data_IF_817950509324
#
_entry.id   IF_817950509324
#
_cell.length_a   1.000
_cell.length_b   1.000
_cell.length_c   1.000
_cell.angle_alpha   90.00
_cell.angle_beta   90.00
_cell.angle_gamma   90.00
#
_symmetry.space_group_name_H-M   'P 1'
#
loop_
_entity.id
_entity.type
_entity.pdbx_description
1 polymer ?
#
# COMPACT_ATOMS: atom_id res chain seq x y z
N UNK A 1 -24.51 -15.72 -10.15
CA UNK A 1 -24.54 -13.91 -9.97
C UNK A 1 -23.95 -13.82 -11.09
N UNK A 2 -24.78 -12.85 -11.91
CA UNK A 2 -23.44 -12.21 -13.28
C UNK A 2 -22.31 -11.64 -12.66
N UNK A 3 -21.21 -11.72 -13.94
CA UNK A 3 -19.98 -11.19 -13.13
C UNK A 3 -20.21 -9.53 -14.04
N UNK A 4 -19.40 -8.52 -13.25
CA UNK A 4 -19.33 -7.50 -13.85
C UNK A 4 -19.14 -7.18 -15.04
N UNK A 5 -19.57 -6.17 -15.65
CA UNK A 5 -18.95 -5.86 -16.86
C UNK A 5 -17.74 -4.84 -16.66
N UNK A 6 -16.73 -5.45 -16.89
CA UNK A 6 -15.56 -4.29 -16.92
C UNK A 6 -15.24 -3.19 -17.99
N UNK A 7 -15.03 -1.99 -17.67
CA UNK A 7 -14.29 -0.82 -17.72
C UNK A 7 -13.19 -1.19 -19.08
N UNK A 8 -13.54 -0.70 -20.80
CA UNK A 8 -12.24 -0.78 -21.45
C UNK A 8 -11.99 0.47 -22.21
N UNK A 9 -10.73 1.08 -22.93
CA UNK A 9 -10.50 1.76 -22.95
C UNK A 9 -11.29 2.77 -23.57
N UNK A 10 -12.52 2.62 -24.54
CA UNK A 10 -13.54 3.86 -24.66
C UNK A 10 -14.25 3.91 -23.33
N UNK A 11 -14.87 3.40 -22.69
CA UNK A 11 -15.56 3.78 -21.64
C UNK A 11 -14.89 4.24 -20.35
N UNK A 12 -13.44 4.49 -20.30
CA UNK A 12 -12.91 5.20 -19.40
C UNK A 12 -12.57 6.32 -20.22
N UNK A 13 -12.74 6.67 -21.27
CA UNK A 13 -12.23 8.24 -21.88
C UNK A 13 -13.58 8.94 -22.33
N UNK A 14 -14.76 7.95 -22.51
CA UNK A 14 -16.24 8.79 -22.21
C UNK A 14 -16.00 8.91 -20.86
N UNK A 15 -16.27 8.24 -19.84
CA UNK A 15 -16.59 8.62 -18.41
C UNK A 15 -15.15 9.63 -17.98
N UNK A 16 -13.89 9.67 -18.36
CA UNK A 16 -13.37 11.19 -17.98
C UNK A 16 -14.37 12.21 -18.47
N UNK A 17 -14.28 12.34 -20.05
CA UNK A 17 -14.69 13.54 -20.39
C UNK A 17 -16.10 13.37 -19.98
N UNK A 18 -17.19 12.74 -19.72
CA UNK A 18 -18.70 13.09 -18.86
C UNK A 18 -18.02 13.53 -17.92
N UNK A 19 -17.18 13.78 -16.56
CA UNK A 19 -16.70 14.20 -15.93
C UNK A 19 -15.94 15.52 -15.97
N UNK A 20 -15.56 15.85 -17.08
CA UNK A 20 -14.27 16.96 -17.15
C UNK A 20 -13.07 16.59 -16.54
N UNK A 21 -12.85 15.06 -15.94
CA UNK A 21 -11.68 14.99 -15.52
C UNK A 21 -10.35 14.70 -16.54
N UNK A 22 -9.53 15.91 -16.42
CA UNK A 22 -8.15 16.06 -16.85
C UNK A 22 -7.02 15.37 -15.99
N UNK A 23 -6.61 13.91 -16.45
CA UNK A 23 -5.64 13.44 -14.96
C UNK A 23 -4.69 14.56 -14.40
N UNK A 24 -4.63 14.78 -13.20
CA UNK A 24 -3.75 16.00 -12.78
C UNK A 24 -2.63 14.64 -11.58
N UNK A 25 -1.43 15.66 -12.56
CA UNK A 25 0.29 14.66 -11.54
C UNK A 25 -0.37 14.94 -10.15
N UNK A 26 -0.94 16.14 -9.84
CA UNK A 26 -1.13 16.16 -8.25
C UNK A 26 -1.84 15.17 -7.49
N UNK A 27 -2.42 14.52 -8.59
CA UNK A 27 -3.36 13.59 -7.89
C UNK A 27 -2.41 11.77 -7.89
N UNK A 28 -2.03 11.68 -9.14
CA UNK A 28 -1.19 10.65 -9.40
C UNK A 28 -2.40 9.79 -10.17
N UNK A 29 -2.95 10.45 -10.88
CA UNK A 29 -4.09 10.00 -11.51
C UNK A 29 -4.02 9.16 -12.93
N UNK A 30 -4.12 7.90 -13.02
CA UNK A 30 -3.36 6.72 -14.04
C UNK A 30 -4.51 5.49 -14.22
N UNK A 31 -5.65 6.30 -14.89
CA UNK A 31 -6.87 4.93 -14.71
C UNK A 31 -6.14 3.88 -15.52
N UNK A 32 -6.77 2.55 -14.70
CA UNK A 32 -6.88 1.61 -15.54
C UNK A 32 -7.52 1.18 -16.95
N UNK A 33 -7.45 0.82 -18.01
CA UNK A 33 -8.16 0.45 -19.15
C UNK A 33 -8.59 -0.42 -19.61
N UNK A 34 -8.03 -2.06 -19.28
CA UNK A 34 -7.46 -3.07 -20.04
C UNK A 34 -8.02 -4.25 -18.79
N UNK A 35 -9.29 -5.14 -19.16
CA UNK A 35 -10.26 -5.63 -18.35
C UNK A 35 -8.81 -7.30 -17.92
N UNK A 36 -8.37 -7.34 -19.06
CA UNK A 36 -7.17 -8.45 -18.44
C UNK A 36 -6.47 -8.26 -17.54
N UNK A 37 -5.61 -7.37 -17.70
CA UNK A 37 -4.93 -6.56 -16.47
C UNK A 37 -5.86 -6.86 -15.15
N UNK A 38 -6.76 -5.78 -15.28
CA UNK A 38 -7.85 -5.93 -14.07
C UNK A 38 -8.02 -7.29 -13.55
N UNK A 39 -8.38 -8.31 -14.52
CA UNK A 39 -8.51 -9.50 -14.02
C UNK A 39 -6.91 -10.30 -13.25
N UNK A 40 -6.31 -10.02 -14.12
CA UNK A 40 -4.84 -10.48 -13.53
C UNK A 40 -4.35 -9.96 -11.71
N UNK A 41 -4.87 -8.54 -11.79
CA UNK A 41 -4.15 -8.23 -10.43
C UNK A 41 -5.58 -8.75 -9.68
N UNK A 42 -6.80 -8.87 -9.85
CA UNK A 42 -7.50 -9.49 -9.17
C UNK A 42 -7.30 -10.80 -8.78
N UNK A 43 -6.62 -11.56 -9.57
CA UNK A 43 -6.56 -13.23 -9.42
C UNK A 43 -5.07 -13.18 -8.59
N UNK A 44 -4.07 -12.18 -8.44
CA UNK A 44 -2.60 -11.83 -7.64
C UNK A 44 -3.20 -11.57 -6.88
N UNK A 45 -4.56 -11.10 -6.52
CA UNK A 45 -5.10 -10.40 -4.50
C UNK A 45 -5.17 -12.18 -3.74
N UNK A 46 -5.21 -13.33 -4.39
CA UNK A 46 -5.81 -14.25 -3.95
C UNK A 46 -6.93 -14.18 -3.02
N UNK A 47 -8.01 -13.65 -3.24
CA UNK A 47 -9.19 -13.20 -2.00
C UNK A 47 -10.23 -14.12 -1.72
N UNK A 48 -10.81 -14.34 -1.09
CA UNK A 48 -11.53 -15.07 -0.75
C UNK A 48 -13.38 -14.49 -0.98
N UNK A 49 -14.15 -15.16 -1.02
CA UNK A 49 -15.85 -14.83 -1.53
C UNK A 49 -15.86 -13.99 0.09
N UNK A 50 -15.44 -14.28 0.68
CA UNK A 50 -15.92 -13.69 2.34
C UNK A 50 -15.00 -12.31 2.93
N UNK A 51 -14.49 -12.11 1.27
CA UNK A 51 -13.26 -10.61 2.11
C UNK A 51 -14.32 -9.27 1.82
N UNK A 52 -13.68 -8.66 2.98
CA UNK A 52 -13.88 -7.07 2.96
C UNK A 52 -12.90 -6.48 2.10
N UNK A 53 -13.11 -5.92 1.02
CA UNK A 53 -11.77 -5.24 0.59
C UNK A 53 -12.13 -4.22 1.05
N UNK A 54 -10.84 -2.86 1.14
CA UNK A 54 -10.68 -1.95 0.90
C UNK A 54 -9.45 -1.24 -0.06
N UNK A 55 -10.28 -0.35 -1.14
CA UNK A 55 -9.74 -0.05 -2.11
C UNK A 55 -9.42 1.48 -1.77
N UNK A 56 -8.24 2.20 -2.15
CA UNK A 56 -7.85 3.58 -2.32
C UNK A 56 -7.73 3.95 -3.47
N UNK A 57 -8.74 4.92 -4.15
CA UNK A 57 -8.48 5.71 -5.03
C UNK A 57 -9.14 4.45 -6.43
N UNK A 58 -10.20 4.60 -6.36
CA UNK A 58 -10.94 4.11 -7.32
C UNK A 58 -10.94 4.52 -8.69
N UNK A 59 -11.02 5.49 -8.89
CA UNK A 59 -10.73 6.23 -9.77
C UNK A 59 -12.26 6.31 -10.44
N UNK A 60 -12.09 5.77 -12.03
CA UNK A 60 -13.28 6.00 -12.68
C UNK A 60 -13.82 4.57 -12.20
N UNK A 61 -13.74 3.07 -11.20
CA UNK A 61 -14.03 2.13 -10.98
C UNK A 61 -13.25 0.85 -11.52
N UNK A 62 -12.52 1.00 -12.38
CA UNK A 62 -11.70 -0.59 -13.46
C UNK A 62 -11.85 -1.26 -12.22
N UNK A 63 -10.81 -1.30 -11.48
CA UNK A 63 -10.29 -2.35 -10.32
C UNK A 63 -11.21 -2.76 -9.55
N UNK A 64 -12.27 -1.62 -8.83
CA UNK A 64 -13.38 -1.62 -8.14
C UNK A 64 -14.70 -2.82 -8.71
N UNK A 65 -14.79 -2.57 -10.10
CA UNK A 65 -15.42 -3.79 -10.41
C UNK A 65 -15.44 -5.18 -10.51
N UNK A 66 -13.49 -5.16 -11.11
CA UNK A 66 -13.32 -6.42 -10.54
C UNK A 66 -13.66 -7.43 -9.34
N UNK A 67 -13.23 -6.65 -8.07
CA UNK A 67 -12.79 -6.62 -7.21
C UNK A 67 -14.52 -7.44 -6.49
N UNK A 68 -15.50 -6.07 -7.00
CA UNK A 68 -17.23 -6.76 -6.49
C UNK A 68 -17.36 -7.93 -7.15
N UNK A 69 -17.15 -8.77 -8.28
CA UNK A 69 -17.54 -9.31 -8.82
C UNK A 69 -16.54 -10.93 -7.74
N UNK A 70 -15.81 -10.81 -6.80
CA UNK A 70 -15.29 -11.95 -6.30
C UNK A 70 -15.45 -11.57 -4.68
N UNK A 71 -15.60 -10.60 -4.24
CA UNK A 71 -15.63 -10.33 -2.36
C UNK A 71 -16.83 -9.68 -2.02
N UNK A 72 -17.29 -10.02 -0.93
CA UNK A 72 -18.47 -9.51 0.21
C UNK A 72 -18.51 -8.49 -0.12
N UNK A 73 -17.73 -7.36 -0.28
CA UNK A 73 -17.77 -6.25 0.19
C UNK A 73 -16.47 -5.27 -0.28
N UNK A 74 -16.54 -3.98 -0.68
CA UNK A 74 -16.04 -3.32 -1.26
C UNK A 74 -16.24 -1.50 -0.43
N UNK A 75 -14.89 -1.33 0.51
CA UNK A 75 -15.10 -0.43 0.60
C UNK A 75 -13.77 0.86 -0.14
N UNK A 76 -14.65 1.70 -0.86
CA UNK A 76 -13.80 2.52 -1.44
C UNK A 76 -13.53 3.88 -0.72
N UNK A 77 -12.18 4.39 -0.89
CA UNK A 77 -12.15 5.85 -0.20
C UNK A 77 -11.40 6.51 -1.43
N UNK A 78 -12.16 7.20 -2.05
CA UNK A 78 -11.99 8.60 -2.90
C UNK A 78 -11.35 10.22 -2.75
N UNK A 79 -10.81 10.58 -2.93
CA UNK A 79 -10.69 11.95 -2.54
C UNK A 79 -11.19 12.80 -3.56
N UNK A 80 -11.14 12.51 -5.02
CA UNK A 80 -11.90 13.79 -6.04
C UNK A 80 -13.50 13.38 -5.63
N UNK A 81 -14.21 14.44 -5.83
CA UNK A 81 -15.47 14.37 -5.50
C UNK A 81 -16.20 14.00 -6.61
N UNK A 82 -15.53 14.56 -8.02
CA UNK A 82 -15.85 14.17 -8.79
C UNK A 82 -16.58 13.24 -9.55
N UNK A 83 -15.11 12.22 -8.77
CA UNK A 83 -15.18 10.57 -8.92
C UNK A 83 -15.55 9.91 -8.41
N UNK A 84 -15.51 10.41 -6.89
CA UNK A 84 -16.91 9.56 -6.13
C UNK A 84 -18.13 9.95 -6.10
N UNK A 85 -18.81 10.71 -6.88
CA UNK A 85 -19.93 10.98 -6.87
C UNK A 85 -20.26 10.01 -7.58
N UNK A 86 -19.72 9.72 -8.59
CA UNK A 86 -20.02 9.01 -10.14
C UNK A 86 -19.66 7.66 -10.09
N UNK A 87 -18.84 7.23 -9.12
CA UNK A 87 -18.60 5.41 -8.86
C UNK A 87 -20.16 5.03 -8.55
N UNK A 88 -20.78 4.70 -7.90
CA UNK A 88 -22.03 4.45 -7.44
C UNK A 88 -22.78 3.84 -8.67
N UNK A 89 -23.09 5.36 -9.39
CA UNK A 89 -23.63 5.42 -10.63
C UNK A 89 -23.03 4.00 -11.77
N UNK A 90 -21.67 4.38 -11.62
CA UNK A 90 -21.15 3.47 -12.86
C UNK A 90 -21.15 1.89 -12.00
N UNK A 91 -21.14 1.41 -11.15
CA UNK A 91 -21.52 -0.08 -10.26
C UNK A 91 -22.99 -0.24 -10.25
N UNK A 92 -23.69 0.54 -10.33
CA UNK A 92 -25.05 0.29 -10.56
C UNK A 92 -25.68 -0.40 -12.06
N UNK A 93 -24.65 0.44 -13.00
CA UNK A 93 -25.01 0.15 -14.44
C UNK A 93 -24.13 -1.07 -14.85
N UNK A 94 -23.02 -1.27 -14.14
CA UNK A 94 -22.00 -2.63 -14.20
C UNK A 94 -22.26 -3.67 -13.77
N UNK A 95 -22.11 -3.60 -12.39
CA UNK A 95 -22.58 -4.52 -11.49
C UNK A 95 -24.00 -4.49 -10.76
N UNK A 96 -25.09 -4.54 -11.12
CA UNK A 96 -26.50 -4.20 -10.49
C UNK A 96 -26.49 -5.04 -9.61
N UNK A 97 -26.01 -6.66 -9.94
CA UNK A 97 -26.60 -7.23 -8.75
C UNK A 97 -25.44 -7.15 -7.63
N UNK A 98 -24.38 -6.57 -7.37
CA UNK A 98 -23.26 -6.64 -6.20
C UNK A 98 -23.09 -4.56 -5.87
N UNK A 99 -24.58 -4.26 -6.36
CA UNK A 99 -24.06 -2.68 -6.50
C UNK A 99 -24.43 -2.71 -4.42
N UNK A 100 -25.16 -3.21 -4.19
CA UNK A 100 -25.09 -3.05 -2.85
C UNK A 100 -24.02 -3.69 -1.75
N UNK A 101 -22.94 -4.13 -2.46
CA UNK A 101 -21.35 -4.41 -1.87
C UNK A 101 -20.77 -3.02 -1.72
N UNK A 102 -21.18 -2.34 -2.22
CA UNK A 102 -20.04 -1.01 -2.22
C UNK A 102 -20.37 0.18 -1.28
N UNK A 103 -19.34 0.59 -0.53
CA UNK A 103 -19.40 1.32 0.84
C UNK A 103 -18.22 2.87 -0.40
N UNK A 104 -18.75 3.81 -0.42
CA UNK A 104 -17.86 4.63 -1.18
C UNK A 104 -17.67 5.66 0.23
N UNK A 105 -16.22 6.21 0.83
CA UNK A 105 -15.79 7.32 1.89
C UNK A 105 -15.36 8.11 0.66
N UNK A 106 -15.70 9.73 0.68
CA UNK A 106 -15.10 10.44 0.04
C UNK A 106 -14.03 11.18 1.35
N UNK A 107 -12.62 11.08 0.90
CA UNK A 107 -11.90 11.27 2.17
C UNK A 107 -10.60 11.03 1.69
N UNK A 108 -9.49 11.62 1.74
CA UNK A 108 -7.69 11.39 1.92
C UNK A 108 -7.83 10.51 2.29
N UNK A 109 -7.30 9.37 1.87
CA UNK A 109 -7.11 8.17 2.67
C UNK A 109 -6.08 8.27 4.19
N UNK A 110 -5.01 9.44 3.39
CA UNK A 110 -3.98 10.08 5.07
C UNK A 110 -5.01 10.38 6.52
N UNK A 111 -6.18 10.62 5.98
CA UNK A 111 -6.79 11.62 7.28
C UNK A 111 -7.92 10.60 7.62
N UNK A 112 -7.89 9.16 7.18
CA UNK A 112 -8.82 7.98 7.45
C UNK A 112 -8.54 7.60 8.47
N UNK A 113 -9.63 7.74 9.71
CA UNK A 113 -9.76 7.34 11.62
C UNK A 113 -10.01 5.77 11.21
N UNK A 114 -9.71 5.50 12.66
CA UNK A 114 -10.46 3.94 12.80
C UNK A 114 -11.47 3.67 13.19
N UNK A 115 -12.37 2.99 12.48
CA UNK A 115 -13.38 2.28 12.11
C UNK A 115 -14.34 3.12 11.27
N UNK A 116 -13.55 3.71 10.71
CA UNK A 116 -14.26 4.88 9.35
C UNK A 116 -14.47 3.77 8.05
N UNK A 117 -13.57 2.65 7.85
CA UNK A 117 -13.87 1.80 6.64
C UNK A 117 -14.67 0.50 7.36
N UNK A 118 -14.93 0.34 8.19
CA UNK A 118 -15.36 -0.85 9.02
C UNK A 118 -14.72 -1.51 9.44
N UNK A 119 -14.30 -3.32 9.28
CA UNK A 119 -13.34 -3.69 9.29
C UNK A 119 -12.82 -4.69 8.42
N UNK A 120 -12.02 -4.00 7.62
CA UNK A 120 -11.74 -4.72 6.42
C UNK A 120 -10.49 -5.91 6.44
N UNK A 121 -10.27 -6.84 5.73
CA UNK A 121 -9.97 -7.93 5.76
C UNK A 121 -8.48 -8.13 4.97
N UNK A 122 -8.66 -7.12 3.73
CA UNK A 122 -7.71 -7.08 2.46
C UNK A 122 -7.57 -5.76 1.55
N UNK A 123 -6.40 -5.20 1.88
CA UNK A 123 -6.38 -4.18 0.76
C UNK A 123 -5.83 -4.03 -0.56
N UNK A 124 -6.39 -3.75 -1.38
CA UNK A 124 -5.86 -4.21 -2.80
C UNK A 124 -6.55 -2.86 -3.37
N UNK A 125 -5.82 -2.14 -4.11
CA UNK A 125 -5.39 -0.97 -4.51
C UNK A 125 -4.65 -0.16 -5.74
N UNK A 126 -4.91 0.10 -6.85
CA UNK A 126 -3.75 0.89 -7.62
C UNK A 126 -3.71 2.22 -6.72
N UNK A 127 -2.13 2.49 -5.87
CA UNK A 127 -2.35 3.53 -4.98
C UNK A 127 -1.95 4.74 -5.74
N UNK A 128 -2.38 5.91 -5.56
CA UNK A 128 -1.16 7.15 -6.30
C UNK A 128 -0.20 7.44 -5.61
N UNK A 129 0.65 7.25 -7.08
CA UNK A 129 2.17 7.22 -7.24
C UNK A 129 2.60 7.90 -5.47
N UNK A 130 2.00 8.77 -5.61
CA UNK A 130 2.94 10.20 -4.65
C UNK A 130 2.84 9.93 -3.00
N UNK A 131 1.54 9.23 -2.71
CA UNK A 131 0.97 9.26 -1.26
C UNK A 131 1.00 7.77 -0.82
N UNK A 132 1.51 6.86 -2.06
CA UNK A 132 1.67 5.49 -2.09
C UNK A 132 2.12 4.59 -0.58
N UNK A 133 3.33 4.53 -0.19
CA UNK A 133 3.51 3.99 1.00
C UNK A 133 3.42 4.95 2.42
N UNK A 134 2.79 5.99 2.38
CA UNK A 134 2.11 6.95 3.56
C UNK A 134 0.99 6.16 3.72
N UNK A 135 0.37 5.90 2.74
CA UNK A 135 -1.37 5.19 2.48
C UNK A 135 -1.51 4.06 3.20
N UNK A 136 -0.34 2.82 2.65
CA UNK A 136 -0.41 1.74 2.87
C UNK A 136 0.11 1.84 4.39
N UNK A 137 1.02 2.33 5.02
CA UNK A 137 1.84 2.19 6.29
C UNK A 137 0.51 2.48 7.34
N UNK A 138 -0.01 3.87 6.76
CA UNK A 138 -1.13 4.35 7.77
C UNK A 138 -2.37 3.14 8.02
N UNK A 139 -3.04 2.68 6.66
CA UNK A 139 -4.57 1.58 7.15
C UNK A 139 -3.78 0.33 7.47
N UNK A 140 -2.55 -0.22 7.45
CA UNK A 140 -1.82 -1.02 7.85
C UNK A 140 -2.28 -0.85 9.56
N UNK A 141 -1.78 0.32 10.29
CA UNK A 141 -1.45 0.75 11.44
C UNK A 141 -2.77 1.02 12.06
N UNK A 142 -3.76 1.42 11.09
CA UNK A 142 -5.49 1.65 11.96
C UNK A 142 -6.18 0.27 12.24
N UNK A 143 -5.99 -0.96 10.89
CA UNK A 143 -7.47 -1.80 11.01
C UNK A 143 -5.80 -2.90 10.73
N UNK A 144 -6.22 -3.49 12.38
CA UNK A 144 -5.17 -4.92 12.53
C UNK A 144 -6.49 -6.41 11.49
N UNK A 145 -7.18 -5.87 11.85
CA UNK A 145 -8.15 -7.03 10.81
C UNK A 145 -7.57 -7.17 9.25
N UNK A 146 -6.87 -6.53 8.54
CA UNK A 146 -6.17 -6.62 7.43
C UNK A 146 -5.29 -7.69 7.77
N UNK A 147 -5.21 -9.02 6.97
CA UNK A 147 -4.73 -10.04 6.88
C UNK A 147 -3.65 -9.79 5.22
N UNK A 148 -4.49 -9.61 4.32
CA UNK A 148 -3.53 -9.16 2.81
C UNK A 148 -3.24 -8.19 2.32
N UNK A 149 -2.38 -7.77 1.81
CA UNK A 149 -2.10 -6.71 1.01
C UNK A 149 -2.09 -7.02 -0.25
N UNK A 150 -2.38 -6.34 -1.61
CA UNK A 150 -2.23 -6.68 -2.78
C UNK A 150 -1.97 -4.69 -3.59
N UNK A 151 -1.49 -4.20 -3.90
CA UNK A 151 -0.67 -2.82 -4.17
C UNK A 151 -0.14 -2.98 -5.08
N UNK A 152 -0.89 -1.64 -6.23
CA UNK A 152 0.27 -1.55 -7.62
C UNK A 152 0.51 -0.21 -7.19
N UNK A 153 2.30 -0.32 -7.67
CA UNK A 153 2.84 1.01 -7.17
C UNK A 153 3.88 1.47 -8.24
N UNK A 154 4.31 2.32 -8.32
CA UNK A 154 5.68 2.71 -9.17
C UNK A 154 6.55 1.39 -8.98
N UNK A 155 7.35 1.06 -9.99
CA UNK A 155 8.03 -0.32 -9.71
C UNK A 155 9.52 0.05 -8.87
N UNK A 156 9.71 1.04 -9.06
CA UNK A 156 10.72 1.67 -8.11
C UNK A 156 10.68 1.33 -6.90
N UNK A 157 9.39 1.80 -6.32
CA UNK A 157 8.58 1.04 -4.65
C UNK A 157 8.57 0.32 -4.86
N UNK A 158 8.37 -0.51 -5.58
CA UNK A 158 7.58 -2.02 -5.65
C UNK A 158 8.50 -2.57 -5.26
N UNK A 159 10.06 -2.64 -5.62
CA UNK A 159 11.39 -3.14 -5.28
C UNK A 159 12.02 -2.63 -4.28
N UNK A 160 11.55 -1.28 -3.93
CA UNK A 160 12.07 -0.64 -2.35
C UNK A 160 11.32 -1.80 -1.48
N UNK A 161 10.04 -1.67 -1.58
CA UNK A 161 9.27 -2.40 -0.46
C UNK A 161 9.35 -4.13 0.22
N UNK A 162 10.12 -4.52 -1.08
CA UNK A 162 10.08 -6.09 -1.17
C UNK A 162 11.46 -6.26 -1.38
N UNK A 163 12.39 -4.79 -1.32
CA UNK A 163 13.90 -5.34 -1.01
C UNK A 163 14.42 -6.21 0.44
N UNK A 164 15.17 -7.13 0.15
CA UNK A 164 16.41 -7.48 1.22
C UNK A 164 17.49 -6.67 1.89
N UNK A 165 17.73 -7.14 3.24
CA UNK A 165 18.37 -6.14 3.68
C UNK A 165 19.99 -6.36 2.53
N UNK A 166 20.78 -5.16 2.91
CA UNK A 166 21.73 -4.87 2.35
C UNK A 166 21.86 -4.94 0.19
N UNK A 167 20.58 -4.62 -0.17
CA UNK A 167 20.78 -4.38 -1.86
C UNK A 167 20.55 -3.01 -1.38
N UNK A 168 20.49 -2.62 -2.84
CA UNK A 168 20.53 -1.01 -2.77
C UNK A 168 19.86 0.01 -2.23
N UNK A 169 18.28 -0.57 -2.76
CA UNK A 169 17.08 -0.28 -2.92
C UNK A 169 16.73 -0.42 -1.36
N UNK A 170 17.18 -0.83 -0.68
CA UNK A 170 16.68 -1.34 1.40
C UNK A 170 16.70 -0.24 1.90
N UNK A 171 15.37 -0.21 2.51
CA UNK A 171 15.34 1.24 3.18
C UNK A 171 14.15 1.42 3.95
N UNK A 172 13.95 2.48 4.91
CA UNK A 172 12.81 2.60 5.20
C UNK A 172 11.27 1.88 5.14
N UNK A 173 10.77 1.82 3.86
CA UNK A 173 9.35 1.22 3.83
C UNK A 173 9.74 -0.19 3.61
N UNK A 174 10.78 -0.92 3.39
CA UNK A 174 11.16 -2.09 3.38
C UNK A 174 10.96 -2.64 4.72
N UNK A 175 11.76 -2.11 5.62
CA UNK A 175 11.65 -2.94 6.75
C UNK A 175 9.95 -2.28 7.55
N UNK A 176 9.58 -0.87 7.26
CA UNK A 176 8.18 -0.62 8.10
C UNK A 176 7.70 -1.58 7.42
N UNK A 177 7.55 -1.88 6.14
CA UNK A 177 6.25 -2.78 5.60
C UNK A 177 6.47 -4.50 6.22
N UNK A 178 8.09 -5.12 6.33
CA UNK A 178 8.47 -6.20 6.49
C UNK A 178 7.60 -6.18 8.36
N UNK A 179 7.33 -5.38 8.91
CA UNK A 179 7.14 -5.02 10.51
C UNK A 179 5.63 -6.28 10.16
N UNK A 180 5.12 -5.65 9.57
CA UNK A 180 3.47 -6.74 9.19
C UNK A 180 3.42 -7.70 8.58
N UNK A 181 4.29 -8.29 8.15
CA UNK A 181 4.14 -9.47 7.69
C UNK A 181 5.46 -9.62 5.99
N UNK A 182 5.46 -10.78 5.89
CA UNK A 182 6.50 -11.04 4.48
C UNK A 182 5.73 -10.54 2.95
N UNK A 183 6.75 -9.47 2.66
CA UNK A 183 6.65 -8.52 1.45
C UNK A 183 7.34 -9.20 0.33
N UNK A 184 6.65 -9.32 -0.92
CA UNK A 184 6.96 -9.51 -1.96
C UNK A 184 6.27 -8.87 -3.43
N UNK A 185 7.43 -8.55 -3.97
CA UNK A 185 6.86 -8.40 -5.69
C UNK A 185 5.78 -9.87 -6.03
N UNK A 186 4.98 -8.93 -6.63
CA UNK A 186 3.88 -10.11 -7.54
C UNK A 186 3.46 -9.99 -8.79
N UNK A 187 4.34 -9.27 -9.70
CA UNK A 187 4.33 -9.00 -10.67
C UNK A 187 4.74 -7.55 -11.42
N UNK A 188 4.54 -7.33 -12.78
CA UNK A 188 5.05 -6.43 -12.94
C UNK A 188 3.77 -5.60 -14.23
N UNK A 189 3.42 -4.40 -14.44
CA UNK A 189 2.07 -4.11 -15.27
C UNK A 189 2.75 -2.89 -15.95
N UNK A 190 2.58 -2.98 -17.47
CA UNK A 190 2.97 -2.39 -18.71
C UNK A 190 2.29 -0.78 -18.40
N UNK A 191 2.39 0.14 -18.96
CA UNK A 191 2.32 1.57 -18.96
C UNK A 191 1.23 1.79 -20.16
N UNK A 192 0.54 0.64 -21.35
CA UNK A 192 -0.06 0.80 -21.98
C UNK A 192 -1.60 0.50 -21.88
N UNK A 193 -1.41 -0.20 -20.56
CA UNK A 193 -3.14 -0.67 -19.51
C UNK A 193 -3.18 0.81 -18.55
N UNK A 194 -2.64 1.77 -18.79
CA UNK A 194 -3.58 3.11 -18.07
C UNK A 194 -3.73 3.98 -19.22
N UNK A 195 -4.48 5.05 -18.82
CA UNK A 195 -4.64 6.20 -19.38
C UNK A 195 -4.57 7.49 -18.58
N UNK A 196 -3.51 8.56 -18.47
CA UNK A 196 -2.48 8.68 -19.89
C UNK A 196 -1.66 7.51 -19.33
N UNK A 197 -0.84 6.83 -20.19
CA UNK A 197 -0.05 6.56 -20.01
C UNK A 197 1.30 6.79 -19.01
N UNK A 198 1.36 6.22 -18.03
CA UNK A 198 2.63 6.52 -17.10
C UNK A 198 3.90 6.62 -17.38
N UNK A 199 5.16 7.45 -17.03
CA UNK A 199 6.74 7.19 -17.74
C UNK A 199 7.12 5.95 -17.04
N UNK A 200 6.80 5.09 -16.28
CA UNK A 200 7.16 4.14 -15.60
C UNK A 200 6.65 3.02 -15.41
N UNK A 201 6.78 1.94 -15.43
CA UNK A 201 6.37 0.58 -15.36
C UNK A 201 5.57 0.61 -14.15
N UNK A 202 4.76 -0.13 -13.84
CA UNK A 202 3.95 -0.04 -12.53
C UNK A 202 4.54 -2.03 -11.85
N UNK A 203 4.74 -1.78 -10.53
CA UNK A 203 4.93 -3.23 -9.67
C UNK A 203 3.86 -3.56 -8.70
N UNK A 204 3.72 -4.92 -8.55
CA UNK A 204 2.59 -5.16 -7.55
C UNK A 204 3.28 -5.86 -6.52
N UNK A 205 2.83 -5.36 -5.21
CA UNK A 205 3.38 -5.89 -4.22
C UNK A 205 2.27 -6.53 -3.41
N UNK A 206 2.53 -7.72 -2.51
CA UNK A 206 1.75 -8.32 -1.85
C UNK A 206 2.88 -8.44 -0.37
N UNK A 207 1.71 -8.13 0.55
CA UNK A 207 2.14 -8.63 1.78
C UNK A 207 0.95 -9.72 2.60
N UNK A 208 1.68 -10.51 2.97
CA UNK A 208 0.80 -11.37 3.75
C UNK A 208 1.45 -11.10 5.64
N UNK A 209 -0.13 -10.43 6.05
CA UNK A 209 -0.32 -9.48 7.14
C UNK A 209 -0.25 -10.54 8.11
N UNK A 210 0.82 -11.54 8.73
CA UNK A 210 0.59 -12.23 9.49
C UNK A 210 1.01 -11.86 11.02
N UNK A 211 1.36 -10.38 10.75
CA UNK A 211 1.52 -9.76 12.30
C UNK A 211 2.46 -10.44 13.00
N UNK A 212 3.92 -10.76 13.01
CA UNK A 212 4.43 -11.86 13.92
C UNK A 212 5.12 -10.73 15.24
N UNK A 213 4.89 -9.80 15.26
CA UNK A 213 5.49 -8.90 16.30
C UNK A 213 4.70 -8.05 16.54
N UNK A 214 5.03 -7.30 18.54
CA UNK A 214 4.20 -7.04 19.36
C UNK A 214 3.67 -5.62 18.42
N UNK A 215 2.45 -4.99 18.54
CA UNK A 215 2.15 -3.77 18.00
C UNK A 215 2.39 -2.78 18.92
N UNK A 216 2.56 -2.90 20.14
CA UNK A 216 3.35 -1.76 20.70
C UNK A 216 4.67 -1.54 20.74
N UNK A 217 5.81 -2.66 20.26
CA UNK A 217 7.15 -2.06 19.71
C UNK A 217 6.98 -1.13 18.35
N UNK A 218 5.83 -0.85 17.73
CA UNK A 218 5.39 -0.34 16.57
C UNK A 218 6.28 1.42 16.87
N UNK A 219 5.88 2.26 17.30
CA UNK A 219 6.49 3.81 17.13
C UNK A 219 7.81 3.88 17.45
N UNK A 220 8.24 2.72 18.56
CA UNK A 220 9.73 3.28 19.01
C UNK A 220 10.41 1.98 17.91
N UNK A 221 9.95 1.22 17.38
CA UNK A 221 10.69 0.58 16.07
C UNK A 221 10.43 1.14 14.85
N UNK A 222 9.61 1.91 14.15
CA UNK A 222 9.87 2.99 13.72
C UNK A 222 10.40 4.26 13.06
N UNK A 223 10.44 4.60 14.59
CA UNK A 223 11.57 5.87 15.12
C UNK A 223 13.15 5.10 14.90
N UNK A 224 13.37 4.25 15.17
CA UNK A 224 14.29 3.68 15.27
C UNK A 224 14.72 3.60 13.73
N UNK A 225 14.32 3.03 12.83
CA UNK A 225 14.27 2.87 11.91
C UNK A 225 14.42 4.34 10.88
N UNK A 226 14.05 5.09 11.15
CA UNK A 226 14.00 6.78 10.52
C UNK A 226 15.24 7.04 10.98
N UNK A 227 15.48 6.72 11.98
CA UNK A 227 17.20 7.24 12.59
C UNK A 227 18.08 6.79 12.25
N UNK A 228 17.79 5.12 12.08
CA UNK A 228 19.04 5.04 11.06
C UNK A 228 19.64 4.72 9.63
N UNK A 229 18.54 5.16 9.27
CA UNK A 229 18.39 5.28 7.87
C UNK A 229 18.46 6.87 7.42
N UNK A 230 18.33 7.59 8.51
CA UNK A 230 18.42 9.25 8.20
C UNK A 230 19.81 9.46 7.86
N UNK A 231 20.93 9.36 7.72
CA UNK A 231 22.75 9.21 7.46
C UNK A 231 22.85 7.70 7.15
N UNK A 232 22.34 7.58 5.85
CA UNK A 232 22.68 6.21 5.64
C UNK A 232 23.96 5.42 5.36
N UNK A 233 24.65 6.58 5.48
CA UNK A 233 26.29 6.15 4.74
C UNK A 233 27.08 6.34 6.55
N UNK A 234 26.41 6.58 7.92
CA UNK A 234 27.14 5.98 8.90
C UNK A 234 26.85 5.14 9.24
N UNK A 235 27.60 4.67 10.71
CA UNK A 235 27.35 3.56 11.02
C UNK A 235 26.14 3.54 12.14
N UNK A 236 25.85 2.82 12.56
CA UNK A 236 24.36 2.40 13.69
C UNK A 236 24.85 3.65 14.66
N UNK A 237 25.92 2.98 15.59
CA UNK A 237 26.85 4.04 16.82
C UNK A 237 26.32 5.71 16.34
N UNK A 238 26.80 6.36 15.42
CA UNK A 238 26.92 7.12 15.08
C UNK A 238 25.32 7.75 14.58
N UNK A 239 24.71 6.95 13.61
CA UNK A 239 23.09 7.17 13.73
C UNK A 239 22.07 7.28 14.07
N UNK A 240 22.36 6.57 15.50
CA UNK A 240 21.41 6.36 16.26
C UNK A 240 21.77 7.50 17.75
N UNK A 241 22.87 8.06 17.33
CA UNK A 241 23.15 8.70 18.44
C UNK A 241 22.60 9.64 19.49
N UNK A 242 21.71 10.59 18.16
CA UNK A 242 20.52 11.32 18.40
C UNK A 242 19.47 10.81 18.83
N UNK A 243 18.79 9.30 18.37
CA UNK A 243 17.97 8.98 19.71
C UNK A 243 18.20 8.56 20.98
N UNK A 244 19.32 7.93 21.19
CA UNK A 244 19.49 7.77 22.60
C UNK A 244 20.37 8.41 23.38
N UNK A 245 20.55 9.63 22.64
CA UNK A 245 21.71 10.91 23.57
C UNK A 245 22.62 10.96 23.60
N UNK A 246 23.40 9.57 23.20
CA UNK A 246 24.69 9.95 22.86
C UNK A 246 25.09 8.57 21.91
N UNK A 247 26.43 8.42 21.32
CA UNK A 247 26.79 7.86 20.85
C UNK A 247 27.30 6.53 21.36
N UNK A 248 27.46 6.46 22.91
CA UNK A 248 28.04 5.75 23.62
C UNK A 248 26.47 5.08 24.13
N UNK A 249 25.30 5.90 24.65
CA UNK A 249 24.28 5.10 24.44
C UNK A 249 23.67 4.40 23.85
N UNK A 250 23.88 4.93 22.38
CA UNK A 250 23.34 4.31 21.18
C UNK A 250 24.13 2.89 21.11
N UNK A 251 25.49 2.30 21.77
CA UNK A 251 26.33 1.55 21.44
C UNK A 251 25.97 0.21 22.50
N UNK A 252 25.80 0.96 23.50
CA UNK A 252 25.26 0.37 24.98
C UNK A 252 23.99 -0.44 24.24
N UNK A 253 22.91 -0.16 23.60
CA UNK A 253 21.38 -0.38 23.30
C UNK A 253 21.71 -1.23 22.00
N UNK A 254 22.46 -1.08 21.33
CA UNK A 254 23.17 -2.22 19.96
C UNK A 254 23.60 -3.58 20.68
N UNK A 255 24.23 -3.22 21.70
CA UNK A 255 25.11 -4.44 22.19
C UNK A 255 24.09 -5.27 22.70
N UNK A 256 23.24 -4.76 23.64
CA UNK A 256 22.00 -5.34 24.26
C UNK A 256 21.18 -6.12 23.82
N UNK A 257 21.14 -5.93 22.13
CA UNK A 257 20.44 -6.54 20.95
C UNK A 257 20.45 -7.41 20.39
N UNK A 258 22.71 -7.38 20.70
CA UNK A 258 23.48 -8.58 19.88
C UNK A 258 23.48 -8.24 18.46
N UNK A 259 23.41 -6.77 18.46
CA UNK A 259 23.93 -5.78 17.17
C UNK A 259 25.74 -4.88 16.65
N UNK A 260 26.12 -5.61 15.68
CA UNK A 260 27.01 -4.81 15.92
C UNK A 260 27.09 -3.47 15.64
N UNK A 261 27.60 -2.58 16.35
CA UNK A 261 27.74 -1.33 16.76
C UNK A 261 28.38 -0.57 14.64
N UNK A 262 29.43 -0.95 14.06
CA UNK A 262 30.18 -0.41 13.11
C UNK A 262 29.03 -1.08 11.68
N UNK A 263 27.89 -1.89 12.29
CA UNK A 263 27.21 -2.20 10.93
C UNK A 263 26.62 -0.53 10.40
N UNK A 264 25.65 -0.70 9.12
CA UNK A 264 25.01 0.60 8.66
C UNK A 264 23.64 -0.03 8.55
N UNK A 265 22.66 0.56 8.58
CA UNK A 265 21.02 0.57 8.80
C UNK A 265 20.56 -0.49 7.88
N UNK A 266 21.10 0.22 6.67
CA UNK A 266 20.76 -1.45 5.51
C UNK A 266 21.01 -2.67 5.74
N UNK A 267 22.04 -3.14 6.62
CA UNK A 267 22.26 -3.98 7.22
C UNK A 267 21.46 -5.12 7.81
N UNK A 268 21.04 -4.35 8.71
CA UNK A 268 19.50 -5.10 9.26
C UNK A 268 18.59 -5.36 9.21
N UNK A 269 17.56 -6.28 9.17
CA UNK A 269 16.37 -6.87 8.69
C UNK A 269 15.60 -6.54 9.76
N UNK A 270 14.17 -6.82 10.01
CA UNK A 270 13.14 -6.26 10.87
C UNK A 270 13.23 -6.77 12.28
N UNK A 271 13.42 -7.81 12.06
CA UNK A 271 14.47 -8.99 13.54
C UNK A 271 15.26 -8.18 14.10
N UNK A 272 16.39 -7.36 13.39
CA UNK A 272 17.14 -7.23 14.35
C UNK A 272 16.53 -5.23 14.96
N UNK A 273 15.59 -4.62 14.01
CA UNK A 273 15.10 -3.91 15.01
C UNK A 273 13.87 -4.23 15.67
N UNK A 274 13.59 -4.81 15.50
CA UNK A 274 12.50 -5.47 16.95
C UNK A 274 13.05 -6.07 17.96
N UNK A 275 14.31 -6.80 18.14
CA UNK A 275 15.22 -6.67 19.19
C UNK A 275 15.83 -5.23 19.72
N UNK A 276 15.91 -4.50 19.23
CA UNK A 276 16.59 -3.27 19.29
C UNK A 276 15.06 -2.18 20.57
N UNK A 277 14.25 -2.52 19.82
CA UNK A 277 13.30 -1.77 20.40
C UNK A 277 12.49 -2.69 21.38
N UNK A 278 13.03 -3.57 21.59
CA UNK A 278 12.86 -4.38 23.19
C UNK A 278 13.77 -4.29 24.47
N UNK A 279 15.23 -3.89 23.93
CA UNK A 279 16.03 -3.70 24.71
C UNK A 279 15.70 -1.32 25.24
N UNK A 280 15.48 -1.11 24.60
CA UNK A 280 14.78 0.55 24.60
C UNK A 280 14.41 1.20 25.89
#
# INVERSE_FOLDING_TARGET
MTQPHLLGPVEIRELAAELDVTPTKKLGQNFLHDPNTIRRIVAAADLSAEDRVVEVGPGLGSLTLGLLGEVEHVTAVEIDSRLAAKLPDTVAQRAPEQANRLTLVEKDALTVEKGELGEPTALVANLPYNVAVPVLLHLLELYPSIRSVLVMVQLEVAERLAAAPGSKVYGVPSVKAAFYGPVRQAGTIGKNVFWPAPKIESGLVRIDCTRPYDEALRPQLFALVDAAFAQRRKTLRAALAGHYGSAAAAEEALHAASIDPRLRGEKLGVEDFVRLAGVS
#
